data_IF_832280793705
#
_entry.id   IF_832280793705
#
_cell.length_a   1.000
_cell.length_b   1.000
_cell.length_c   1.000
_cell.angle_alpha   90.00
_cell.angle_beta   90.00
_cell.angle_gamma   90.00
#
_symmetry.space_group_name_H-M   'P 1'
#
loop_
_entity.id
_entity.type
_entity.pdbx_description
1 polymer ?
#
# COMPACT_ATOMS: atom_id res chain seq x y z
N UNK A 1 3.10 -10.79 -50.66
CA UNK A 1 4.21 -12.43 -50.42
C UNK A 1 3.25 -13.72 -50.85
N UNK A 2 3.72 -14.60 -51.37
CA UNK A 2 3.42 -16.17 -51.90
C UNK A 2 2.05 -16.48 -50.98
N UNK A 3 2.35 -16.64 -49.66
CA UNK A 3 1.43 -17.01 -48.85
C UNK A 3 0.29 -16.31 -48.26
N UNK A 4 0.32 -15.05 -49.03
CA UNK A 4 -0.97 -14.16 -48.73
C UNK A 4 -1.80 -14.21 -50.41
N UNK A 5 -1.55 -15.01 -50.91
CA UNK A 5 -1.93 -14.98 -52.23
C UNK A 5 -2.76 -16.12 -53.03
N UNK A 6 -2.78 -17.08 -51.47
CA UNK A 6 -3.19 -18.67 -51.52
C UNK A 6 -4.11 -19.00 -49.98
N UNK A 7 -5.13 -19.67 -49.97
CA UNK A 7 -5.85 -20.20 -49.01
C UNK A 7 -5.34 -21.63 -48.65
N UNK A 8 -5.74 -22.27 -47.83
CA UNK A 8 -5.72 -23.61 -47.32
C UNK A 8 -6.50 -23.55 -45.83
N UNK A 9 -7.37 -25.00 -45.88
CA UNK A 9 -7.67 -25.49 -44.86
C UNK A 9 -6.89 -25.75 -43.41
N UNK A 10 -6.97 -25.14 -42.31
CA UNK A 10 -6.72 -25.49 -41.02
C UNK A 10 -5.64 -26.15 -40.71
N UNK A 11 -6.35 -27.28 -41.00
CA UNK A 11 -6.19 -28.96 -40.85
C UNK A 11 -4.43 -29.05 -41.53
N UNK A 12 -3.76 -27.94 -42.49
CA UNK A 12 -3.43 -28.40 -43.08
C UNK A 12 -2.03 -27.54 -43.20
N UNK A 13 -2.34 -26.22 -41.68
CA UNK A 13 -0.94 -24.79 -41.46
C UNK A 13 0.02 -25.29 -41.61
N UNK A 14 0.15 -25.93 -40.85
CA UNK A 14 1.70 -26.53 -40.29
C UNK A 14 1.98 -27.59 -41.43
N UNK A 15 1.81 -27.97 -41.76
CA UNK A 15 2.11 -29.10 -43.05
C UNK A 15 2.60 -27.85 -44.41
N UNK A 16 1.56 -26.99 -44.53
CA UNK A 16 2.31 -26.54 -45.82
C UNK A 16 3.47 -25.28 -45.29
N UNK A 17 2.93 -24.87 -43.98
CA UNK A 17 4.24 -23.60 -42.79
C UNK A 17 5.51 -23.94 -43.01
N UNK A 18 5.67 -25.58 -42.89
CA UNK A 18 6.94 -26.69 -42.82
C UNK A 18 7.20 -26.91 -43.96
N UNK A 19 6.43 -27.21 -44.81
CA UNK A 19 6.67 -27.88 -46.53
C UNK A 19 7.27 -26.36 -47.37
N UNK A 20 6.79 -25.44 -46.72
CA UNK A 20 6.46 -24.20 -48.75
C UNK A 20 7.61 -23.06 -47.74
N UNK A 21 8.70 -23.54 -47.45
CA UNK A 21 9.85 -22.24 -47.34
C UNK A 21 9.72 -20.92 -47.95
N UNK A 22 9.16 -21.43 -49.74
CA UNK A 22 9.27 -20.11 -50.47
C UNK A 22 8.00 -19.49 -50.14
N UNK A 23 7.12 -19.46 -49.05
CA UNK A 23 5.41 -19.01 -48.73
C UNK A 23 5.90 -16.83 -48.62
N UNK A 24 7.16 -17.10 -47.98
CA UNK A 24 7.53 -15.43 -47.57
C UNK A 24 8.05 -14.50 -48.76
N UNK A 25 8.58 -15.33 -49.84
CA UNK A 25 9.04 -14.98 -51.34
C UNK A 25 7.77 -14.15 -51.38
N UNK A 26 8.57 -12.75 -52.46
CA UNK A 26 7.74 -11.93 -53.37
C UNK A 26 7.39 -12.48 -54.79
N UNK A 27 6.07 -12.71 -55.13
CA UNK A 27 5.73 -12.96 -56.39
C UNK A 27 5.94 -11.84 -57.46
N UNK A 28 6.76 -11.91 -58.50
CA UNK A 28 6.42 -10.68 -59.95
C UNK A 28 6.00 -10.92 -61.38
N UNK A 29 5.55 -10.63 -61.62
CA UNK A 29 6.17 -10.80 -63.19
C UNK A 29 7.23 -11.24 -64.47
N UNK A 30 7.74 -10.32 -63.88
CA UNK A 30 9.18 -10.70 -64.87
C UNK A 30 9.95 -10.47 -64.09
N UNK A 31 11.39 -11.32 -64.47
CA UNK A 31 12.82 -11.07 -64.50
C UNK A 31 13.18 -9.63 -63.96
N UNK A 32 12.90 -8.92 -64.94
CA UNK A 32 13.00 -7.53 -65.31
C UNK A 32 12.60 -6.65 -63.96
N UNK A 33 11.23 -7.02 -63.80
CA UNK A 33 10.56 -6.05 -62.95
C UNK A 33 11.13 -6.94 -61.30
N UNK A 34 12.26 -7.81 -61.04
CA UNK A 34 12.35 -8.36 -59.86
C UNK A 34 14.11 -7.73 -59.66
N UNK A 35 14.29 -7.57 -60.60
CA UNK A 35 15.75 -6.99 -60.64
C UNK A 35 16.01 -5.05 -59.95
N UNK A 36 14.63 -5.12 -61.18
CA UNK A 36 14.27 -3.68 -60.39
C UNK A 36 13.91 -3.18 -59.14
N UNK A 37 13.71 -4.19 -58.79
CA UNK A 37 13.31 -4.03 -57.16
C UNK A 37 14.26 -4.19 -56.24
N UNK A 38 14.79 -5.24 -56.58
CA UNK A 38 16.14 -5.79 -56.08
C UNK A 38 17.04 -4.55 -55.45
N UNK A 39 17.51 -3.63 -57.01
CA UNK A 39 17.89 -2.01 -57.42
C UNK A 39 17.12 -1.47 -56.18
N UNK A 40 15.75 -1.64 -56.16
CA UNK A 40 15.45 -0.17 -54.92
C UNK A 40 15.70 -0.38 -53.62
N UNK A 41 15.75 -1.93 -53.22
CA UNK A 41 16.18 -2.32 -52.10
C UNK A 41 17.29 -2.19 -51.44
N UNK A 42 18.11 -2.60 -52.13
CA UNK A 42 19.98 -2.10 -52.11
C UNK A 42 19.77 -0.76 -52.26
N UNK A 43 19.42 0.39 -53.00
CA UNK A 43 19.86 2.07 -52.80
C UNK A 43 19.44 2.48 -52.06
N UNK A 44 18.01 1.86 -51.26
CA UNK A 44 17.36 2.36 -49.86
C UNK A 44 18.03 1.77 -48.53
N UNK A 45 18.74 0.38 -48.56
CA UNK A 45 19.03 -0.41 -47.80
C UNK A 45 17.49 -0.62 -46.70
N UNK A 46 16.74 -1.35 -47.67
CA UNK A 46 14.97 -2.12 -47.08
C UNK A 46 15.37 -3.15 -46.57
N UNK A 47 16.44 -3.90 -46.24
CA UNK A 47 16.35 -5.18 -45.84
C UNK A 47 16.83 -6.34 -47.33
N UNK A 48 16.59 -7.40 -46.92
CA UNK A 48 16.88 -8.71 -48.05
C UNK A 48 15.47 -9.25 -47.87
N UNK A 49 14.88 -9.79 -49.66
CA UNK A 49 13.79 -10.67 -50.42
C UNK A 49 14.10 -11.30 -51.54
N UNK A 50 13.59 -12.81 -51.42
CA UNK A 50 13.39 -13.13 -52.39
C UNK A 50 12.21 -12.93 -54.03
N UNK A 51 12.92 -12.65 -54.82
CA UNK A 51 11.45 -12.55 -55.68
C UNK A 51 11.35 -13.90 -56.46
N UNK A 52 10.40 -14.54 -56.72
CA UNK A 52 9.33 -15.09 -58.03
C UNK A 52 9.14 -15.28 -59.02
N UNK A 53 10.04 -14.68 -59.79
CA UNK A 53 9.51 -14.40 -61.62
C UNK A 53 8.38 -15.60 -61.64
N UNK A 54 6.89 -15.00 -62.05
CA UNK A 54 6.10 -15.87 -62.47
C UNK A 54 6.44 -16.36 -64.36
N UNK A 55 6.84 -15.37 -65.11
CA UNK A 55 7.20 -15.56 -66.33
C UNK A 55 8.53 -17.00 -66.74
N UNK A 56 9.17 -17.46 -65.59
CA UNK A 56 10.13 -18.31 -65.36
C UNK A 56 9.10 -19.53 -64.98
N UNK A 57 8.38 -19.37 -63.89
CA UNK A 57 7.32 -20.52 -63.63
C UNK A 57 6.27 -21.17 -64.31
N UNK A 58 5.76 -20.33 -65.50
CA UNK A 58 4.45 -21.02 -66.72
C UNK A 58 5.39 -22.19 -67.46
N UNK A 59 6.78 -22.73 -67.24
CA UNK A 59 7.14 -24.15 -67.76
C UNK A 59 6.49 -25.14 -67.04
N UNK A 60 6.09 -25.55 -65.64
CA UNK A 60 5.36 -25.84 -64.93
C UNK A 60 3.93 -26.54 -64.66
N UNK A 61 3.20 -25.68 -65.88
CA UNK A 61 1.46 -25.59 -65.83
C UNK A 61 1.62 -26.97 -66.66
N UNK A 62 1.84 -27.67 -67.40
CA UNK A 62 1.84 -28.48 -68.13
C UNK A 62 2.13 -29.89 -66.98
N UNK A 63 2.98 -29.66 -66.28
CA UNK A 63 3.61 -30.94 -65.02
C UNK A 63 2.05 -30.86 -64.03
N UNK A 64 1.76 -29.90 -63.46
CA UNK A 64 0.84 -29.82 -62.34
C UNK A 64 -0.63 -29.70 -62.86
N UNK A 65 -1.19 -29.46 -64.61
CA UNK A 65 -2.09 -30.10 -64.48
C UNK A 65 -2.36 -31.99 -64.68
N UNK A 66 -1.40 -32.56 -64.69
CA UNK A 66 -1.12 -33.76 -64.29
C UNK A 66 -2.21 -34.30 -63.50
N UNK A 67 -2.60 -35.30 -63.26
CA UNK A 67 -3.18 -35.75 -61.94
C UNK A 67 -2.23 -36.73 -61.48
N UNK A 68 -1.21 -36.62 -60.25
CA UNK A 68 -0.82 -37.50 -59.90
C UNK A 68 -1.42 -38.84 -59.34
N UNK A 69 -1.30 -39.75 -59.63
CA UNK A 69 -1.71 -41.15 -58.70
C UNK A 69 -0.68 -41.19 -56.89
N UNK A 70 -1.26 -40.81 -56.82
CA UNK A 70 -0.66 -40.57 -54.97
C UNK A 70 -1.28 -42.29 -54.34
N UNK A 71 0.50 -42.54 -53.70
CA UNK A 71 0.89 -44.01 -52.79
C UNK A 71 -0.52 -43.92 -51.23
N UNK A 72 -0.82 -44.61 -51.27
CA UNK A 72 -2.07 -44.73 -50.08
C UNK A 72 -3.60 -43.35 -50.19
N UNK A 73 -3.37 -43.18 -50.97
CA UNK A 73 -4.53 -42.39 -51.50
C UNK A 73 -4.05 -40.82 -50.65
N UNK A 74 -3.08 -40.44 -50.09
CA UNK A 74 -2.63 -39.49 -49.77
C UNK A 74 -2.91 -37.75 -50.95
N UNK A 75 -3.16 -36.67 -49.80
CA UNK A 75 -3.68 -35.72 -50.63
C UNK A 75 -2.15 -35.01 -51.31
N UNK A 76 -1.62 -34.20 -52.24
CA UNK A 76 -0.96 -33.14 -52.69
C UNK A 76 -0.96 -32.36 -51.96
N UNK A 77 -0.27 -31.55 -51.59
CA UNK A 77 -0.42 -30.33 -50.72
C UNK A 77 -0.77 -29.03 -51.68
N UNK A 78 -0.18 -28.96 -52.82
CA UNK A 78 -0.65 -28.06 -53.90
C UNK A 78 -1.82 -28.40 -54.42
N UNK A 79 -2.60 -29.14 -54.51
CA UNK A 79 -4.21 -29.38 -54.58
C UNK A 79 -5.52 -29.09 -53.53
N UNK A 80 -4.63 -29.10 -52.38
CA UNK A 80 -5.28 -28.30 -51.40
C UNK A 80 -5.23 -26.64 -50.99
N UNK A 81 -4.58 -26.17 -51.95
CA UNK A 81 -4.79 -24.72 -52.30
C UNK A 81 -5.72 -24.21 -53.21
N UNK A 82 -6.26 -23.07 -52.37
CA UNK A 82 -7.52 -22.58 -53.31
C UNK A 82 -6.49 -20.86 -53.61
N UNK A 83 -6.79 -20.61 -54.62
CA UNK A 83 -6.50 -19.36 -55.13
C UNK A 83 -7.71 -18.46 -55.98
N UNK A 84 -7.54 -17.08 -55.72
CA UNK A 84 -8.54 -15.97 -56.26
C UNK A 84 -7.84 -16.30 -58.41
N UNK A 85 -6.67 -15.65 -58.20
CA UNK A 85 -6.16 -15.42 -59.56
C UNK A 85 -5.01 -17.10 -59.79
N UNK A 86 -5.70 -17.99 -60.84
CA UNK A 86 -5.07 -19.27 -61.27
C UNK A 86 -3.47 -18.90 -61.91
N UNK A 87 -3.48 -17.66 -62.52
CA UNK A 87 -2.27 -17.48 -63.28
C UNK A 87 -0.83 -17.21 -61.84
N UNK A 88 -1.06 -17.54 -60.66
CA UNK A 88 -0.32 -17.62 -59.35
C UNK A 88 -0.09 -19.12 -59.33
N UNK A 89 -0.69 -19.88 -59.60
CA UNK A 89 -0.85 -21.44 -59.11
C UNK A 89 0.73 -21.89 -59.89
N UNK A 90 1.75 -21.65 -60.91
CA UNK A 90 3.20 -21.81 -61.24
C UNK A 90 3.78 -21.16 -60.47
N UNK A 91 3.91 -20.27 -59.09
CA UNK A 91 4.46 -20.62 -58.39
C UNK A 91 4.54 -21.37 -57.02
N UNK A 92 2.71 -21.65 -56.53
CA UNK A 92 2.84 -22.22 -55.85
C UNK A 92 3.63 -23.96 -56.01
N UNK A 93 3.57 -24.15 -57.43
CA UNK A 93 3.61 -25.31 -57.85
C UNK A 93 4.96 -25.89 -57.73
N UNK A 94 5.94 -24.05 -58.41
CA UNK A 94 7.21 -24.39 -57.86
C UNK A 94 7.53 -24.01 -56.35
N UNK A 95 7.14 -24.00 -55.73
CA UNK A 95 7.35 -23.78 -54.09
C UNK A 95 7.22 -25.29 -53.55
N UNK A 96 5.99 -25.98 -54.08
CA UNK A 96 5.83 -27.63 -53.29
C UNK A 96 5.77 -28.54 -54.17
N UNK A 97 5.93 -28.45 -55.48
CA UNK A 97 6.39 -29.41 -56.32
C UNK A 97 4.87 -30.97 -55.77
N UNK A 98 5.10 -31.58 -56.12
CA UNK A 98 4.56 -33.26 -55.52
C UNK A 98 4.81 -33.47 -54.13
N UNK A 99 4.97 -32.70 -53.63
CA UNK A 99 4.93 -32.65 -51.87
C UNK A 99 3.66 -33.57 -51.69
N UNK A 100 3.79 -34.54 -50.62
CA UNK A 100 2.66 -34.99 -50.47
C UNK A 100 2.02 -35.11 -48.62
N UNK A 101 0.84 -35.18 -48.36
CA UNK A 101 0.65 -34.87 -46.59
C UNK A 101 0.16 -35.70 -46.06
N UNK A 102 1.10 -36.65 -45.06
CA UNK A 102 0.75 -37.76 -44.32
C UNK A 102 0.44 -37.69 -43.07
N UNK A 103 -0.12 -38.36 -42.23
CA UNK A 103 -0.91 -38.13 -41.00
C UNK A 103 0.04 -38.50 -40.04
N UNK A 104 1.25 -38.73 -40.19
CA UNK A 104 2.48 -39.59 -39.24
C UNK A 104 3.47 -39.96 -39.72
N UNK A 105 4.45 -39.93 -39.09
CA UNK A 105 5.86 -40.41 -39.58
C UNK A 105 5.80 -41.93 -40.24
N UNK A 106 5.13 -42.52 -39.86
CA UNK A 106 5.77 -44.16 -40.03
C UNK A 106 4.68 -44.20 -41.45
N UNK A 107 3.58 -43.37 -41.98
CA UNK A 107 3.09 -43.45 -42.95
C UNK A 107 3.73 -42.59 -44.09
N UNK A 108 4.23 -41.39 -43.52
CA UNK A 108 5.31 -40.12 -44.24
C UNK A 108 6.86 -41.04 -44.92
N UNK A 109 7.23 -42.22 -43.91
CA UNK A 109 8.84 -43.01 -44.22
C UNK A 109 7.60 -44.11 -45.03
N UNK A 110 6.72 -44.65 -45.35
CA UNK A 110 6.33 -45.55 -46.23
C UNK A 110 6.32 -44.99 -47.72
N UNK A 111 5.54 -44.04 -47.63
CA UNK A 111 5.57 -43.37 -48.73
C UNK A 111 6.41 -42.46 -50.11
N UNK A 112 7.41 -41.50 -48.63
CA UNK A 112 8.56 -41.21 -49.08
C UNK A 112 10.02 -42.25 -49.85
N UNK A 113 10.20 -43.69 -49.10
CA UNK A 113 10.50 -44.57 -49.32
C UNK A 113 10.13 -46.02 -50.21
N UNK A 114 8.89 -45.45 -50.68
CA UNK A 114 8.21 -46.70 -51.70
C UNK A 114 8.78 -46.67 -53.14
N UNK A 115 8.19 -46.88 -53.82
CA UNK A 115 8.17 -47.52 -55.10
C UNK A 115 8.73 -46.49 -55.88
N UNK A 116 8.39 -45.27 -55.96
CA UNK A 116 8.46 -43.88 -56.13
C UNK A 116 9.00 -42.66 -55.05
N UNK A 117 10.06 -42.25 -55.08
CA UNK A 117 10.54 -41.14 -54.60
C UNK A 117 9.76 -40.34 -53.81
N UNK A 118 8.71 -39.45 -53.35
CA UNK A 118 7.99 -38.67 -52.64
C UNK A 118 8.87 -37.79 -52.04
N UNK A 119 8.21 -36.34 -52.06
CA UNK A 119 8.69 -34.82 -50.68
C UNK A 119 7.42 -35.58 -49.55
N UNK A 120 7.56 -35.57 -48.85
CA UNK A 120 6.16 -35.87 -47.80
C UNK A 120 6.30 -34.84 -46.52
N UNK A 121 5.15 -34.38 -45.61
CA UNK A 121 5.32 -33.82 -44.37
C UNK A 121 3.94 -34.41 -44.26
N UNK A 122 4.01 -34.38 -42.74
CA UNK A 122 3.03 -34.93 -41.75
C UNK A 122 2.31 -33.81 -41.27
N UNK A 123 0.70 -33.76 -40.78
CA UNK A 123 -0.06 -32.93 -40.37
C UNK A 123 0.74 -31.77 -39.41
N UNK A 124 1.56 -33.32 -38.33
CA UNK A 124 2.80 -32.53 -37.21
C UNK A 124 3.53 -31.27 -37.29
N UNK A 125 4.27 -31.17 -38.74
CA UNK A 125 5.29 -30.84 -39.17
C UNK A 125 6.71 -31.56 -39.45
N UNK A 126 6.63 -32.37 -39.88
CA UNK A 126 7.89 -33.87 -40.18
C UNK A 126 8.05 -33.61 -41.32
N UNK A 127 9.01 -33.62 -41.82
CA UNK A 127 9.17 -33.48 -43.40
C UNK A 127 10.57 -34.29 -43.80
N UNK A 128 10.30 -35.54 -44.80
CA UNK A 128 10.89 -35.82 -45.90
C UNK A 128 10.96 -35.21 -46.93
N UNK A 129 12.11 -35.08 -47.57
CA UNK A 129 13.08 -35.03 -48.65
C UNK A 129 12.93 -35.87 -49.69
N UNK A 130 12.83 -35.62 -50.94
CA UNK A 130 13.18 -36.89 -51.82
C UNK A 130 14.96 -36.80 -52.33
N UNK A 131 15.47 -36.19 -51.58
CA UNK A 131 17.05 -36.55 -51.21
C UNK A 131 17.20 -37.79 -50.12
N UNK A 132 16.51 -37.84 -49.24
CA UNK A 132 16.45 -38.75 -48.23
C UNK A 132 16.83 -38.05 -46.61
N UNK A 133 16.73 -35.98 -46.87
CA UNK A 133 17.03 -35.75 -45.64
C UNK A 133 15.51 -35.59 -45.00
N UNK A 134 15.43 -36.16 -43.17
CA UNK A 134 14.39 -35.65 -42.75
C UNK A 134 14.88 -34.59 -41.58
N UNK A 135 13.45 -34.11 -41.50
CA UNK A 135 13.93 -32.74 -40.39
C UNK A 135 12.24 -32.94 -39.59
N UNK A 136 12.70 -32.64 -38.45
CA UNK A 136 11.47 -33.09 -37.09
C UNK A 136 12.07 -32.54 -35.68
N UNK A 137 11.08 -32.60 -35.26
CA UNK A 137 11.58 -32.84 -33.55
C UNK A 137 11.51 -31.12 -32.94
N UNK A 138 11.55 -30.54 -31.24
CA UNK A 138 11.34 -30.17 -31.04
C UNK A 138 9.51 -29.84 -30.65
N UNK A 139 9.28 -28.59 -29.94
CA UNK A 139 8.20 -28.16 -29.27
C UNK A 139 7.72 -27.00 -30.44
N UNK A 140 8.60 -26.33 -31.21
CA UNK A 140 7.88 -25.38 -31.83
C UNK A 140 7.72 -25.72 -33.45
N UNK A 141 6.39 -25.69 -33.85
CA UNK A 141 6.03 -25.89 -35.07
C UNK A 141 5.82 -24.32 -35.81
N UNK A 142 6.11 -24.59 -37.33
CA UNK A 142 5.86 -23.86 -38.02
C UNK A 142 4.61 -23.22 -38.45
N UNK A 143 3.96 -22.40 -38.33
CA UNK A 143 2.24 -21.84 -38.71
C UNK A 143 1.75 -20.93 -39.07
N UNK A 144 0.78 -20.27 -39.59
CA UNK A 144 0.26 -19.19 -40.25
C UNK A 144 1.16 -18.55 -41.41
N UNK A 145 1.81 -19.04 -41.73
CA UNK A 145 2.72 -18.63 -43.23
C UNK A 145 1.70 -18.56 -44.12
N UNK A 146 0.72 -19.25 -44.09
CA UNK A 146 -0.56 -19.26 -44.95
C UNK A 146 -1.58 -18.90 -44.31
N UNK A 147 -2.75 -17.84 -44.88
CA UNK A 147 -4.02 -17.54 -44.56
C UNK A 147 -4.93 -18.65 -44.74
N UNK A 148 -6.18 -18.88 -43.84
CA UNK A 148 -7.47 -19.52 -43.73
C UNK A 148 -8.38 -18.65 -45.23
N UNK A 149 -8.28 -17.58 -45.46
CA UNK A 149 -8.72 -16.90 -46.86
C UNK A 149 -7.59 -16.18 -47.28
N UNK A 150 -7.64 -16.48 -48.72
CA UNK A 150 -7.23 -15.74 -49.23
C UNK A 150 -6.97 -14.10 -49.29
N UNK A 151 -6.24 -13.11 -49.70
CA UNK A 151 -6.37 -11.63 -48.90
C UNK A 151 -6.98 -11.24 -50.10
N UNK A 152 -8.02 -11.03 -49.61
CA UNK A 152 -8.31 -9.51 -50.70
C UNK A 152 -7.87 -8.00 -50.32
N UNK A 153 -7.20 -7.28 -51.34
CA UNK A 153 -6.58 -6.17 -51.24
C UNK A 153 -7.92 -5.61 -50.03
N UNK A 154 -7.86 -4.69 -48.64
CA UNK A 154 -7.95 -4.14 -48.64
C UNK A 154 -8.97 -3.40 -48.65
N UNK A 155 -10.41 -3.40 -49.24
CA UNK A 155 -11.17 -1.77 -50.20
C UNK A 155 -10.90 -0.78 -49.39
N UNK A 156 -10.54 0.41 -50.28
CA UNK A 156 -10.55 1.88 -49.79
C UNK A 156 -11.70 1.88 -48.97
N UNK A 157 -13.00 1.26 -48.41
CA UNK A 157 -13.71 1.41 -47.43
C UNK A 157 -13.41 0.29 -46.32
N UNK A 158 -12.71 -0.94 -46.22
CA UNK A 158 -11.62 -1.04 -44.79
C UNK A 158 -10.92 -0.42 -44.95
N UNK A 159 -10.01 0.22 -45.57
CA UNK A 159 -8.44 1.42 -44.92
C UNK A 159 -9.38 2.48 -44.28
N UNK A 160 -10.64 3.47 -44.72
CA UNK A 160 -10.82 4.22 -44.23
C UNK A 160 -11.17 4.05 -42.69
N UNK A 161 -12.43 2.47 -43.09
CA UNK A 161 -12.69 2.15 -41.59
C UNK A 161 -11.67 1.71 -40.53
N UNK A 162 -10.58 0.84 -40.64
CA UNK A 162 -9.17 1.01 -39.91
C UNK A 162 -8.82 2.37 -39.77
N UNK A 163 -8.88 3.36 -40.39
CA UNK A 163 -8.38 4.26 -40.20
C UNK A 163 -9.11 5.37 -38.94
N UNK A 164 -10.38 5.54 -38.86
CA UNK A 164 -11.42 5.94 -38.33
C UNK A 164 -11.42 5.09 -36.55
N UNK A 165 -10.86 3.99 -36.97
CA UNK A 165 -10.61 2.64 -35.52
C UNK A 165 -9.68 3.55 -35.02
N UNK A 166 -8.54 3.77 -35.75
CA UNK A 166 -7.62 3.81 -35.22
C UNK A 166 -7.23 5.26 -34.72
N UNK A 167 -8.04 6.50 -35.05
CA UNK A 167 -8.23 7.93 -34.36
C UNK A 167 -8.94 8.32 -33.35
N UNK A 168 -10.23 6.87 -33.32
CA UNK A 168 -10.90 7.12 -32.30
C UNK A 168 -10.11 6.16 -31.04
N UNK A 169 -9.08 5.02 -31.14
CA UNK A 169 -8.02 4.39 -30.08
C UNK A 169 -7.02 5.52 -29.86
N UNK A 170 -6.56 6.42 -30.65
CA UNK A 170 -6.11 7.77 -30.28
C UNK A 170 -6.25 8.38 -29.37
N UNK A 171 -7.84 8.97 -29.38
CA UNK A 171 -8.39 9.91 -28.84
C UNK A 171 -8.83 9.17 -27.08
N UNK A 172 -9.39 7.83 -27.34
CA UNK A 172 -9.48 7.44 -25.97
C UNK A 172 -8.32 7.18 -25.52
N UNK A 173 -6.74 6.90 -26.05
CA UNK A 173 -5.47 6.65 -25.25
C UNK A 173 -5.24 8.08 -24.71
N UNK A 174 -5.49 8.97 -25.53
CA UNK A 174 -5.22 10.99 -24.59
C UNK A 174 -5.41 10.88 -24.18
N UNK A 175 -7.01 10.36 -23.31
CA UNK A 175 -8.16 10.76 -22.91
C UNK A 175 -8.00 10.08 -21.57
N UNK A 176 -7.77 8.72 -21.70
CA UNK A 176 -6.83 8.31 -20.46
C UNK A 176 -5.57 8.62 -19.80
N UNK A 177 -4.76 9.00 -20.80
CA UNK A 177 -3.07 9.62 -20.67
C UNK A 177 -3.40 11.22 -19.45
N UNK A 178 -4.81 11.73 -20.06
CA UNK A 178 -5.13 12.96 -19.21
C UNK A 178 -5.83 12.50 -17.75
N UNK A 179 -5.99 11.55 -17.78
CA UNK A 179 -6.94 11.06 -16.47
C UNK A 179 -5.79 10.84 -15.78
N UNK A 180 -4.94 9.52 -15.76
CA UNK A 180 -3.82 9.14 -15.26
C UNK A 180 -3.10 10.55 -13.98
N UNK A 181 -2.77 11.34 -14.50
CA UNK A 181 -2.17 12.37 -13.23
C UNK A 181 -3.42 12.93 -12.61
N UNK A 182 -4.46 13.20 -12.97
CA UNK A 182 -6.15 13.28 -12.13
C UNK A 182 -6.45 12.29 -10.88
N UNK A 183 -6.40 11.08 -11.43
CA UNK A 183 -5.90 9.92 -10.13
C UNK A 183 -4.92 9.96 -9.39
N UNK A 184 -3.92 10.25 -9.72
CA UNK A 184 -2.41 10.32 -9.13
C UNK A 184 -2.42 11.45 -8.01
N UNK A 185 -2.85 12.72 -8.21
CA UNK A 185 -3.25 13.77 -7.42
C UNK A 185 -3.91 13.30 -6.57
N UNK A 186 -5.12 12.65 -7.23
CA UNK A 186 -6.57 11.95 -5.69
C UNK A 186 -6.21 10.70 -4.57
N UNK A 187 -5.25 9.93 -5.45
CA UNK A 187 -4.66 9.08 -4.79
C UNK A 187 -3.70 10.09 -3.62
N UNK A 188 -2.85 10.64 -3.90
CA UNK A 188 -1.98 11.41 -2.98
C UNK A 188 -2.75 12.34 -2.12
N UNK A 189 -3.65 13.15 -2.16
CA UNK A 189 -4.50 13.81 -1.43
C UNK A 189 -5.38 12.29 -0.12
N UNK A 190 -6.07 11.43 -0.82
CA UNK A 190 -6.50 10.71 -0.11
C UNK A 190 -5.62 9.53 1.03
N UNK A 191 -4.31 9.76 0.51
CA UNK A 191 -3.13 9.14 1.29
C UNK A 191 -2.89 9.91 2.33
N UNK A 192 -2.77 11.14 2.01
CA UNK A 192 -2.28 11.81 3.04
C UNK A 192 -3.61 12.51 4.41
N UNK A 193 -4.53 12.14 3.58
CA UNK A 193 -5.87 12.46 4.66
C UNK A 193 -6.05 10.96 5.48
N UNK A 194 -6.17 10.17 5.11
CA UNK A 194 -5.91 8.68 5.76
C UNK A 194 -5.08 8.49 6.64
N UNK A 195 -3.73 9.17 6.32
CA UNK A 195 -2.53 9.16 7.63
C UNK A 195 -2.84 9.73 8.68
N UNK A 196 -3.65 11.40 8.48
CA UNK A 196 -3.54 12.25 9.45
C UNK A 196 -4.84 11.30 10.44
N UNK A 197 -5.88 10.74 9.77
CA UNK A 197 -6.76 10.07 10.38
C UNK A 197 -6.29 8.98 11.15
N UNK A 198 -5.51 8.28 10.93
CA UNK A 198 -4.85 7.17 11.49
C UNK A 198 -4.25 7.94 12.66
N UNK A 199 -3.10 9.13 12.53
CA UNK A 199 -2.73 9.90 13.95
C UNK A 199 -3.56 10.05 15.09
N UNK A 200 -4.66 10.54 14.36
CA UNK A 200 -5.71 11.42 15.01
C UNK A 200 -6.52 10.37 16.04
N UNK A 201 -7.23 9.04 15.18
CA UNK A 201 -7.61 8.09 15.80
C UNK A 201 -6.62 7.44 17.25
N UNK A 202 -5.31 7.55 16.87
CA UNK A 202 -4.07 6.94 17.94
C UNK A 202 -4.32 7.76 19.25
N UNK A 203 -4.23 8.88 18.51
CA UNK A 203 -4.35 10.21 19.52
C UNK A 203 -5.21 10.13 20.50
N UNK A 204 -6.70 10.22 19.83
CA UNK A 204 -8.02 10.15 20.75
C UNK A 204 -8.11 8.70 21.48
N UNK A 205 -7.49 7.52 21.19
CA UNK A 205 -7.32 6.24 21.75
C UNK A 205 -6.43 6.63 22.95
N UNK A 206 -5.11 7.20 23.07
CA UNK A 206 -4.78 7.45 23.94
C UNK A 206 -5.20 7.87 24.90
N UNK A 207 -6.23 8.90 24.23
CA UNK A 207 -6.73 10.24 25.41
C UNK A 207 -7.80 9.57 26.38
N UNK A 208 -8.77 8.56 25.68
CA UNK A 208 -9.89 7.81 25.65
C UNK A 208 -9.33 6.99 27.31
N UNK A 209 -8.11 6.15 26.61
CA UNK A 209 -7.83 5.82 27.58
C UNK A 209 -6.93 6.08 29.54
N UNK A 210 -6.57 7.32 29.06
CA UNK A 210 -6.03 8.16 29.90
C UNK A 210 -7.58 8.41 30.60
N UNK A 211 -8.64 9.00 29.96
CA UNK A 211 -9.53 9.61 31.32
C UNK A 211 -10.30 8.00 31.28
N UNK A 212 -10.05 6.98 30.77
CA UNK A 212 -10.91 5.78 31.30
C UNK A 212 -10.33 5.46 32.64
N UNK A 213 -8.66 5.72 32.44
CA UNK A 213 -8.18 5.31 33.82
C UNK A 213 -8.31 6.54 35.17
N UNK A 214 -8.68 7.70 34.35
CA UNK A 214 -8.88 8.79 35.60
C UNK A 214 -10.14 8.62 36.41
N UNK A 215 -11.19 7.92 35.76
CA UNK A 215 -12.64 8.45 35.80
C UNK A 215 -12.70 7.04 37.66
N UNK A 216 -12.02 5.62 37.89
CA UNK A 216 -12.23 5.30 38.90
C UNK A 216 -11.55 5.89 39.81
N UNK A 217 -10.03 6.73 40.18
CA UNK A 217 -9.50 7.10 40.85
C UNK A 217 -10.44 8.55 41.13
N UNK A 218 -10.82 9.36 40.27
CA UNK A 218 -12.02 10.50 40.75
C UNK A 218 -13.37 10.08 41.29
N UNK A 219 -13.76 8.83 41.01
CA UNK A 219 -14.58 8.07 41.77
C UNK A 219 -14.80 7.91 43.18
N UNK A 220 -13.27 7.09 43.14
CA UNK A 220 -12.96 6.50 44.49
C UNK A 220 -12.34 7.90 45.80
N UNK A 221 -11.64 8.84 45.15
CA UNK A 221 -11.74 10.34 45.72
C UNK A 221 -13.15 11.05 46.19
N UNK A 222 -14.10 11.04 45.21
CA UNK A 222 -15.90 11.61 45.81
C UNK A 222 -16.20 11.04 46.99
N UNK A 223 -16.06 9.60 46.80
CA UNK A 223 -16.52 8.90 47.76
C UNK A 223 -15.96 8.64 48.84
N UNK A 224 -14.53 9.23 48.71
CA UNK A 224 -13.76 9.83 50.17
C UNK A 224 -14.11 11.04 51.25
N UNK A 225 -14.32 11.97 49.72
CA UNK A 225 -14.57 13.08 50.32
C UNK A 225 -15.98 13.25 50.78
N UNK A 226 -17.38 12.36 50.22
CA UNK A 226 -18.65 12.48 50.86
C UNK A 226 -18.69 11.45 51.89
N UNK A 227 -17.98 10.94 52.10
CA UNK A 227 -17.67 10.25 53.53
C UNK A 227 -17.30 11.33 54.32
N UNK A 228 -16.36 11.83 53.99
CA UNK A 228 -15.59 13.50 54.89
C UNK A 228 -16.39 13.90 55.48
N UNK A 229 -17.28 14.30 54.42
CA UNK A 229 -18.56 15.59 54.05
C UNK A 229 -19.66 14.98 55.06
N UNK A 230 -19.86 13.60 54.97
CA UNK A 230 -20.91 13.08 55.55
C UNK A 230 -20.55 12.65 57.83
N UNK A 231 -19.20 12.57 58.30
CA UNK A 231 -18.47 12.44 58.95
C UNK A 231 -18.13 13.94 59.34
N UNK A 232 -17.82 15.06 59.07
CA UNK A 232 -18.10 16.37 58.94
C UNK A 232 -19.73 17.27 59.23
N UNK A 233 -20.37 16.86 58.69
CA UNK A 233 -21.68 16.90 59.11
C UNK A 233 -22.16 16.42 60.66
N UNK A 234 -21.87 17.78 61.43
CA UNK A 234 -21.93 18.09 63.07
C UNK A 234 -23.30 17.33 63.18
N UNK A 235 -23.18 16.10 63.84
CA UNK A 235 -24.56 15.72 64.45
C UNK A 235 -24.75 16.54 65.77
N UNK A 236 -25.89 16.99 65.03
CA UNK A 236 -26.88 18.23 65.97
C UNK A 236 -27.18 18.28 67.19
N UNK A 237 -26.68 16.67 67.65
CA UNK A 237 -27.14 16.45 69.28
C UNK A 237 -25.78 16.56 70.10
N UNK A 238 -25.06 16.10 69.38
CA UNK A 238 -23.37 16.64 70.07
C UNK A 238 -22.94 18.26 69.64
N UNK A 239 -23.63 18.71 69.03
CA UNK A 239 -23.21 20.27 68.82
C UNK A 239 -24.00 21.19 69.99
N UNK A 240 -24.85 20.09 69.77
CA UNK A 240 -25.93 20.46 71.60
C UNK A 240 -25.23 20.54 72.88
N UNK A 241 -24.75 19.10 72.95
CA UNK A 241 -24.13 19.15 73.88
C UNK A 241 -22.95 19.97 74.39
N UNK A 242 -21.65 20.15 72.93
CA UNK A 242 -20.99 20.48 73.34
C UNK A 242 -21.06 21.94 74.02
N UNK A 243 -22.00 22.75 73.15
CA UNK A 243 -22.67 24.26 73.50
C UNK A 243 -22.96 24.16 74.74
N UNK A 244 -24.19 23.14 75.38
CA UNK A 244 -24.24 23.33 77.05
C UNK A 244 -22.82 22.87 78.05
N UNK A 245 -22.00 22.44 77.42
CA UNK A 245 -20.59 22.19 78.35
C UNK A 245 -19.91 23.62 77.93
N UNK A 246 -19.96 24.31 77.09
CA UNK A 246 -19.35 25.26 76.86
C UNK A 246 -19.76 26.58 77.72
N UNK A 247 -21.54 26.64 77.64
CA UNK A 247 -21.99 27.33 78.59
C UNK A 247 -22.06 26.83 79.79
N UNK A 248 -21.98 25.77 80.05
CA UNK A 248 -21.37 25.43 81.83
C UNK A 248 -19.70 26.21 82.04
N UNK A 249 -19.00 25.39 81.49
CA UNK A 249 -17.67 26.29 81.73
C UNK A 249 -17.57 27.88 81.72
N UNK A 250 -17.98 28.64 80.41
CA UNK A 250 -18.11 30.02 80.97
C UNK A 250 -19.07 29.86 81.52
N UNK A 251 -19.92 29.78 82.89
CA UNK A 251 -20.77 29.95 83.88
C UNK A 251 -19.97 29.71 84.84
N UNK A 252 -19.04 28.44 84.79
CA UNK A 252 -18.08 28.38 86.13
C UNK A 252 -16.93 29.45 86.11
N UNK A 253 -16.25 29.61 84.82
CA UNK A 253 -15.16 30.71 84.65
C UNK A 253 -15.55 32.00 84.99
N UNK A 254 -16.78 32.42 85.12
CA UNK A 254 -17.10 33.66 85.43
C UNK A 254 -17.39 33.53 86.92
N UNK A 255 -18.15 32.53 87.27
CA UNK A 255 -17.99 32.65 88.90
C UNK A 255 -16.87 32.66 89.45
N UNK A 256 -15.76 31.60 88.64
CA UNK A 256 -14.59 31.31 89.53
C UNK A 256 -13.57 33.32 89.33
N UNK A 257 -13.88 33.64 88.38
CA UNK A 257 -13.21 35.30 88.03
C UNK A 257 -13.83 36.12 88.65
N UNK A 258 -15.28 36.07 89.55
CA UNK A 258 -15.85 36.89 90.50
C UNK A 258 -15.22 36.46 91.83
N UNK A 259 -15.01 34.97 92.08
CA UNK A 259 -14.33 34.49 93.32
C UNK A 259 -12.76 34.83 93.44
N UNK A 260 -12.47 35.15 92.19
CA UNK A 260 -11.04 35.66 92.36
C UNK A 260 -10.84 36.97 92.48
N UNK A 261 -11.61 37.92 91.84
CA UNK A 261 -11.76 39.53 91.84
C UNK A 261 -12.01 39.48 93.63
N UNK A 262 -13.09 38.82 94.14
CA UNK A 262 -13.45 39.56 95.44
C UNK A 262 -12.21 38.85 96.28
N UNK A 263 -11.58 37.95 95.97
CA UNK A 263 -10.35 37.46 96.78
C UNK A 263 -9.16 38.45 96.65
N UNK A 264 -8.75 38.91 95.24
CA UNK A 264 -7.86 40.08 95.57
C UNK A 264 -8.12 41.18 95.71
N UNK A 265 -9.34 41.48 95.79
CA UNK A 265 -9.76 42.84 96.68
C UNK A 265 -10.06 42.62 98.39
N UNK A 266 -10.20 41.54 98.94
CA UNK A 266 -9.84 41.22 100.02
C UNK A 266 -8.67 40.99 100.81
N UNK A 267 -7.23 40.40 99.45
CA UNK A 267 -5.99 40.54 99.40
C UNK A 267 -5.47 42.17 99.26
N UNK A 268 -6.33 42.33 98.43
CA UNK A 268 -5.80 44.35 98.33
C UNK A 268 -6.10 44.75 99.98
N UNK A 269 -7.32 44.28 100.20
CA UNK A 269 -7.36 45.26 101.45
C UNK A 269 -6.73 45.39 102.69
N UNK A 270 -6.26 43.71 103.10
CA UNK A 270 -5.81 43.16 103.63
C UNK A 270 -3.92 43.74 103.87
N UNK A 271 -3.78 43.28 102.87
CA UNK A 271 -2.31 44.23 101.76
C UNK A 271 -1.92 45.79 102.55
N UNK A 272 -3.18 46.86 102.54
CA UNK A 272 -3.54 48.31 102.86
C UNK A 272 -3.30 48.10 104.30
N UNK A 273 -4.38 47.19 105.24
CA UNK A 273 -4.03 46.88 106.24
C UNK A 273 -2.86 46.53 107.05
N UNK A 274 -2.08 45.82 106.43
CA UNK A 274 -0.57 45.93 106.40
C UNK A 274 0.21 46.93 106.19
N UNK A 275 0.07 47.20 105.14
CA UNK A 275 0.90 48.54 104.98
C UNK A 275 0.49 49.70 106.03
N UNK A 276 -0.73 50.13 106.38
CA UNK A 276 -1.42 50.89 107.56
C UNK A 276 -0.44 50.56 109.01
N UNK A 277 -0.80 49.13 109.25
CA UNK A 277 -0.02 48.55 110.27
C UNK A 277 1.27 48.87 110.64
N UNK A 278 2.05 48.56 109.54
CA UNK A 278 3.29 47.85 109.47
C UNK A 278 4.20 49.41 109.15
N UNK A 279 3.70 50.01 108.12
CA UNK A 279 4.37 51.40 107.88
C UNK A 279 4.88 52.33 108.47
N UNK A 280 3.65 52.50 109.29
CA UNK A 280 3.29 53.50 110.74
C UNK A 280 4.37 53.17 111.70
N UNK A 281 3.79 51.63 112.48
CA UNK A 281 4.74 51.37 113.78
C UNK A 281 6.03 50.97 113.25
N UNK A 282 6.34 50.44 112.05
CA UNK A 282 8.20 49.76 112.06
C UNK A 282 8.89 51.13 111.49
N UNK A 283 8.04 51.83 110.52
CA UNK A 283 9.38 53.30 110.14
C UNK A 283 9.52 53.50 111.75
N UNK A 284 8.48 54.23 112.66
CA UNK A 284 8.71 55.10 113.95
C UNK A 284 9.27 54.42 115.06
N UNK A 285 9.57 53.03 115.03
CA UNK A 285 10.36 52.30 115.63
C UNK A 285 11.58 52.21 114.85
N UNK A 286 11.59 51.85 114.02
CA UNK A 286 13.16 51.66 113.28
C UNK A 286 13.95 53.16 113.16
N UNK A 287 13.21 54.39 113.44
CA UNK A 287 13.51 55.79 113.68
C UNK A 287 14.15 55.55 115.60
N UNK A 288 13.47 55.21 116.17
CA UNK A 288 13.62 55.07 117.66
C UNK A 288 14.90 54.26 117.25
N UNK A 289 15.23 52.94 117.17
CA UNK A 289 16.03 52.20 117.03
C UNK A 289 17.61 52.64 116.53
N UNK A 290 17.33 53.61 115.27
CA UNK A 290 18.56 53.96 114.91
C UNK A 290 19.02 55.55 115.41
N UNK A 291 17.97 56.16 116.70
CA UNK A 291 18.62 57.17 117.32
C UNK A 291 19.33 56.41 118.73
N UNK A 292 19.20 55.47 119.19
CA UNK A 292 19.33 54.83 120.52
C UNK A 292 20.76 53.61 119.92
N UNK A 293 20.48 53.75 118.66
CA UNK A 293 22.08 53.14 118.19
C UNK A 293 23.06 54.21 118.63
N UNK A 294 22.32 55.40 117.24
CA UNK A 294 23.44 56.01 117.53
C UNK A 294 23.93 56.92 118.55
N UNK A 295 22.99 56.72 119.88
CA UNK A 295 23.32 57.17 121.35
C UNK A 295 24.16 56.41 122.44
N UNK A 296 24.26 54.74 121.59
CA UNK A 296 24.45 54.20 122.54
C UNK A 296 26.42 54.44 121.66
N UNK A 297 26.12 54.20 120.59
CA UNK A 297 28.10 54.56 119.81
C UNK A 297 28.21 55.28 120.84
N UNK A 298 27.90 56.63 120.53
CA UNK A 298 28.07 57.90 121.51
C UNK A 298 28.37 57.71 123.10
N UNK A 299 27.66 57.12 123.39
CA UNK A 299 28.38 56.83 125.29
C UNK A 299 29.09 55.75 125.15
N UNK A 300 29.31 54.68 124.31
CA UNK A 300 30.63 53.73 124.04
C UNK A 300 32.01 54.45 123.39
N UNK A 301 32.15 55.88 122.77
CA UNK A 301 32.80 56.67 122.26
C UNK A 301 33.57 57.72 123.84
N UNK A 302 32.74 57.71 124.90
CA UNK A 302 32.79 58.45 125.97
C UNK A 302 33.14 57.38 126.75
N UNK A 303 32.94 56.38 127.05
CA UNK A 303 33.81 55.25 128.00
C UNK A 303 34.92 55.26 127.45
N UNK A 304 35.22 54.93 125.61
CA UNK A 304 36.52 54.40 125.76
C UNK A 304 37.84 55.37 125.48
N UNK A 305 36.78 56.38 125.95
CA UNK A 305 37.67 57.79 126.42
C UNK A 305 38.09 58.25 127.81
N UNK A 306 37.84 56.98 128.97
CA UNK A 306 37.92 57.44 129.99
C UNK A 306 38.25 55.70 130.29
N UNK A 307 38.87 55.21 129.87
CA UNK A 307 40.04 54.10 130.28
C UNK A 307 40.81 54.62 129.54
#
# INVERSE_FOLDING_TARGET
RLGDLGAIDAKYDVAISTACGPLDNVVVDTVDTAERCIKFLKDNDVGRTTFIPLEKQTRLIDEFKQKLKTPENVPRLFDLIRVQDESVLPAFYYALRDTLVASDLNQASRIAYGARRFRVVTLKGELIETSGTMSGGGKTVFRGRMGQSVRVEPSGRDLQKLQEEVDQLQEQSHSLRLRIPELEEEIYKLTTELQEMVYNRQRFEVEVKGLRDQVPVIRAQLKSQEKKAADAVANPGKVKELKKKVEMAEKELKGVQEMSKETEDEVGRINREIEDLSGGRVKEQQKKIQSTGKAIEKAKSEICRLQ
#
